data_IF_406966293949
#
_entry.id   IF_406966293949
#
_cell.length_a   1.000
_cell.length_b   1.000
_cell.length_c   1.000
_cell.angle_alpha   90.00
_cell.angle_beta   90.00
_cell.angle_gamma   90.00
#
_symmetry.space_group_name_H-M   'P 1'
#
loop_
_entity.id
_entity.type
_entity.pdbx_description
1 polymer ?
#
# COMPACT_ATOMS: atom_id res chain seq x y z
N UNK A 1 5.45 -13.91 2.60
CA UNK A 1 3.96 -13.77 2.21
C UNK A 1 3.23 -12.86 3.03
N UNK A 2 3.03 -11.83 2.22
CA UNK A 2 2.23 -10.55 3.21
C UNK A 2 0.74 -11.26 3.01
N UNK A 3 0.21 -11.73 3.79
CA UNK A 3 -1.10 -12.18 4.00
C UNK A 3 -1.70 -11.33 4.29
N UNK A 4 -2.50 -10.80 2.88
CA UNK A 4 -3.76 -9.70 3.11
C UNK A 4 -4.62 -10.26 3.73
N UNK A 5 -4.69 -11.63 3.13
CA UNK A 5 -6.31 -12.58 4.33
C UNK A 5 -6.22 -12.91 5.71
N UNK A 6 -5.23 -12.81 6.20
CA UNK A 6 -5.08 -12.58 7.55
C UNK A 6 -5.60 -11.12 8.16
N UNK A 7 -5.32 -10.30 7.43
CA UNK A 7 -4.85 -8.64 7.63
C UNK A 7 -6.39 -8.14 8.67
N UNK A 8 -7.50 -9.08 8.36
CA UNK A 8 -8.73 -8.21 8.94
C UNK A 8 -8.57 -9.26 10.83
N UNK A 9 -8.01 -10.33 10.69
CA UNK A 9 -7.83 -10.84 11.96
C UNK A 9 -6.30 -9.92 13.00
N UNK A 10 -5.43 -9.86 12.21
CA UNK A 10 -4.39 -8.78 12.46
C UNK A 10 -5.12 -7.98 13.45
N UNK A 11 -5.33 -6.86 12.36
CA UNK A 11 -6.45 -5.63 12.61
C UNK A 11 -6.90 -5.33 14.29
N UNK A 12 -7.82 -6.51 14.37
CA UNK A 12 -8.83 -6.68 15.32
C UNK A 12 -7.78 -7.57 16.31
N UNK A 13 -7.13 -8.29 16.70
CA UNK A 13 -6.16 -8.30 17.45
C UNK A 13 -5.15 -7.27 18.29
N UNK A 14 -4.93 -6.56 17.25
CA UNK A 14 -3.66 -5.55 17.76
C UNK A 14 -4.86 -4.39 18.53
N UNK A 15 -5.60 -4.15 17.60
CA UNK A 15 -6.88 -3.16 18.51
C UNK A 15 -7.10 -3.62 19.75
N UNK A 16 -7.35 -4.95 20.45
CA UNK A 16 -7.62 -5.36 21.28
C UNK A 16 -7.02 -5.73 22.15
N UNK A 17 -5.73 -5.96 21.86
CA UNK A 17 -4.48 -5.84 22.66
C UNK A 17 -3.90 -4.48 23.26
N UNK A 18 -4.19 -3.51 22.40
CA UNK A 18 -3.58 -2.11 22.89
C UNK A 18 -5.33 -1.52 23.50
N UNK A 19 -6.31 -2.29 24.03
CA UNK A 19 -7.62 -1.88 24.52
C UNK A 19 -8.13 -0.77 23.71
N UNK A 20 -8.22 -0.37 22.38
CA UNK A 20 -8.42 0.89 21.74
C UNK A 20 -10.08 0.29 21.18
N UNK A 21 -10.45 0.86 21.05
CA UNK A 21 -12.37 1.14 20.50
C UNK A 21 -11.90 0.89 18.81
N UNK A 22 -12.71 0.52 18.00
CA UNK A 22 -12.57 0.68 16.38
C UNK A 22 -12.93 2.24 16.04
N UNK A 23 -13.60 2.77 16.88
CA UNK A 23 -13.66 4.40 16.49
C UNK A 23 -12.90 5.02 16.80
N UNK A 24 -12.13 4.71 18.11
CA UNK A 24 -10.46 5.26 18.76
C UNK A 24 -9.52 5.35 17.35
N UNK A 25 -9.45 3.73 16.61
CA UNK A 25 -8.71 3.54 15.71
C UNK A 25 -8.83 4.26 14.32
N UNK A 26 -10.55 3.95 13.97
CA UNK A 26 -10.78 4.77 12.72
C UNK A 26 -10.79 6.61 12.67
N UNK A 27 -10.81 7.10 13.84
CA UNK A 27 -10.28 8.58 14.08
C UNK A 27 -8.72 8.57 13.89
N UNK A 28 -8.01 7.90 14.54
CA UNK A 28 -6.39 7.98 14.77
C UNK A 28 -6.37 7.90 13.33
N UNK A 29 -6.89 7.20 12.30
CA UNK A 29 -6.60 6.78 11.05
C UNK A 29 -6.94 8.46 10.12
N UNK A 30 -8.02 8.83 10.31
CA UNK A 30 -8.82 9.52 9.65
C UNK A 30 -9.39 9.17 8.80
N UNK A 31 -10.27 8.06 8.89
CA UNK A 31 -11.62 7.20 8.60
C UNK A 31 -13.00 6.83 8.94
N UNK A 32 -13.69 6.60 7.96
CA UNK A 32 -15.10 6.19 9.18
C UNK A 32 -14.94 5.07 9.69
N UNK A 33 -15.61 5.24 10.98
CA UNK A 33 -15.67 3.63 11.86
C UNK A 33 -16.78 2.19 11.10
N UNK A 34 -17.13 2.55 10.10
CA UNK A 34 -17.88 1.86 8.98
C UNK A 34 -16.30 1.16 8.31
N UNK A 35 -15.96 2.05 7.49
CA UNK A 35 -14.96 1.64 6.88
C UNK A 35 -13.75 1.17 7.46
N UNK A 36 -13.45 1.24 8.57
CA UNK A 36 -12.55 0.51 9.54
C UNK A 36 -13.24 -1.20 10.14
N UNK A 37 -14.31 -0.89 10.02
CA UNK A 37 -15.24 -2.12 10.76
C UNK A 37 -15.20 -3.57 9.50
N UNK A 38 -15.22 -3.06 8.63
CA UNK A 38 -14.96 -3.29 7.08
C UNK A 38 -13.63 -3.93 6.84
N UNK A 39 -12.84 -3.20 7.46
CA UNK A 39 -11.25 -3.92 6.93
C UNK A 39 -11.03 -5.45 8.30
N UNK A 40 -11.68 -4.98 9.65
CA UNK A 40 -11.95 -5.49 9.98
C UNK A 40 -12.76 -7.29 9.68
N UNK A 41 -13.27 -6.76 8.67
CA UNK A 41 -14.08 -7.71 8.54
C UNK A 41 -14.21 -8.39 7.09
N UNK A 42 -13.61 -7.94 5.88
CA UNK A 42 -13.56 -8.22 4.50
C UNK A 42 -11.56 -7.77 4.17
N UNK A 43 -11.31 -8.60 4.28
CA UNK A 43 -9.41 -8.69 3.72
C UNK A 43 -9.33 -7.50 2.02
N UNK A 44 -10.17 -7.86 1.15
CA UNK A 44 -10.60 -7.11 0.08
C UNK A 44 -10.36 -5.86 -0.06
N UNK A 45 -10.84 -5.52 1.05
CA UNK A 45 -10.73 -3.89 1.63
C UNK A 45 -10.03 -3.45 1.97
N UNK A 46 -8.77 -3.83 2.88
CA UNK A 46 -7.79 -3.79 3.20
C UNK A 46 -7.17 -3.46 2.00
N UNK A 47 -6.73 -4.42 0.71
CA UNK A 47 -6.11 -4.55 -0.64
C UNK A 47 -6.70 -2.97 -1.61
N UNK A 48 -7.97 -2.68 -1.26
CA UNK A 48 -8.44 -2.06 -2.49
C UNK A 48 -8.89 -0.99 -2.30
N UNK A 49 -9.39 -0.96 -1.00
CA UNK A 49 -10.32 0.30 -0.25
C UNK A 49 -9.41 1.55 0.59
N UNK A 50 -8.30 1.24 0.56
CA UNK A 50 -7.40 1.57 1.93
C UNK A 50 -6.32 2.51 1.73
N UNK A 51 -5.85 3.89 1.06
CA UNK A 51 -4.62 4.84 0.81
C UNK A 51 -3.51 3.98 1.37
N UNK A 52 -2.57 4.06 0.69
CA UNK A 52 -1.32 3.79 1.71
C UNK A 52 -0.95 4.96 2.63
N UNK A 53 -1.02 5.93 2.76
CA UNK A 53 -0.75 6.66 3.75
C UNK A 53 -1.93 6.27 5.07
N UNK A 54 -2.90 5.73 4.83
CA UNK A 54 -3.95 5.16 6.27
C UNK A 54 -3.52 3.49 6.50
N UNK A 55 -2.76 2.86 5.43
CA UNK A 55 -2.30 1.95 6.01
C UNK A 55 -0.53 2.02 7.15
N UNK A 56 -0.15 3.19 6.24
CA UNK A 56 1.24 3.45 7.20
C UNK A 56 0.22 4.33 8.56
N UNK A 57 -0.44 4.99 8.20
CA UNK A 57 -1.02 5.64 9.86
C UNK A 57 -1.86 4.27 10.92
N UNK A 58 -2.27 3.11 10.06
CA UNK A 58 -2.85 2.57 10.58
C UNK A 58 -1.57 1.48 11.42
N UNK A 59 -0.58 0.86 10.31
CA UNK A 59 0.38 0.24 11.42
C UNK A 59 1.24 0.54 12.54
N UNK A 60 1.03 2.58 12.31
CA UNK A 60 1.35 3.39 13.69
C UNK A 60 0.46 3.38 14.92
N UNK A 61 -0.28 3.39 14.56
CA UNK A 61 -1.37 3.43 15.61
C UNK A 61 -1.79 2.03 16.51
N UNK A 62 -1.42 1.20 15.36
CA UNK A 62 -1.49 -0.36 16.13
C UNK A 62 -0.58 -0.94 16.37
N UNK A 63 0.50 -0.19 16.73
CA UNK A 63 2.39 -0.74 16.63
C UNK A 63 2.59 -1.66 15.92
N UNK A 64 2.41 -2.03 14.89
CA UNK A 64 2.51 -3.51 14.11
C UNK A 64 3.17 -2.87 12.74
N UNK A 65 4.24 -3.58 12.13
CA UNK A 65 5.13 -3.03 11.87
C UNK A 65 5.03 -4.28 10.04
N UNK A 66 4.27 -5.40 10.78
CA UNK A 66 3.69 -6.52 9.65
C UNK A 66 2.91 -5.42 8.52
N UNK A 67 1.79 -4.38 9.15
CA UNK A 67 1.16 -3.94 8.34
C UNK A 67 1.65 -2.95 7.24
N UNK A 68 2.78 -2.14 7.58
CA UNK A 68 3.86 -1.96 6.52
C UNK A 68 4.51 -2.28 5.93
N UNK A 69 4.67 -3.71 5.73
CA UNK A 69 5.72 -3.92 5.21
C UNK A 69 4.71 -5.02 3.50
N UNK A 70 5.31 -4.78 2.71
CA UNK A 70 4.57 -5.46 1.40
C UNK A 70 5.57 -6.59 0.79
N UNK A 71 5.18 -7.55 0.92
CA UNK A 71 5.99 -8.47 -0.41
C UNK A 71 5.28 -9.26 -0.99
N UNK A 72 5.61 -9.09 -2.19
CA UNK A 72 5.59 -10.29 -3.13
C UNK A 72 6.14 -11.48 -2.89
N UNK A 73 5.82 -12.56 -2.80
CA UNK A 73 6.85 -14.03 -2.69
C UNK A 73 7.17 -14.06 -4.13
N UNK A 74 6.42 -14.10 -5.04
CA UNK A 74 6.10 -14.69 -7.04
C UNK A 74 7.32 -14.45 -7.59
N UNK A 75 7.67 -12.88 -7.36
CA UNK A 75 8.97 -12.21 -7.82
C UNK A 75 10.51 -12.13 -7.24
N UNK A 76 10.51 -12.71 -5.97
CA UNK A 76 11.49 -12.37 -5.20
C UNK A 76 12.71 -12.31 -5.65
N UNK A 77 13.55 -11.20 -6.71
CA UNK A 77 14.79 -10.97 -6.78
C UNK A 77 15.51 -10.11 -5.99
N UNK A 78 15.04 -9.82 -4.34
CA UNK A 78 15.46 -9.34 -3.12
C UNK A 78 15.83 -8.19 -2.94
N UNK A 79 15.03 -7.65 -4.02
CA UNK A 79 15.44 -6.26 -4.11
C UNK A 79 14.42 -5.13 -3.26
N UNK A 80 14.72 -5.20 -2.30
CA UNK A 80 14.18 -3.88 -1.36
C UNK A 80 14.38 -2.33 -1.63
N UNK A 81 13.02 -1.68 -1.63
CA UNK A 81 12.71 -0.24 -1.92
C UNK A 81 11.61 0.53 -1.01
N UNK A 82 11.77 1.51 -0.61
CA UNK A 82 11.25 2.45 0.14
C UNK A 82 10.00 3.39 -0.59
N UNK A 83 9.06 3.10 0.00
CA UNK A 83 8.04 3.85 -1.14
C UNK A 83 8.18 5.31 -1.83
N UNK A 84 8.90 6.09 -1.20
CA UNK A 84 9.16 7.37 -1.95
C UNK A 84 10.33 7.06 -2.36
N UNK A 85 10.95 6.43 -3.11
CA UNK A 85 11.61 5.96 -4.36
C UNK A 85 10.90 5.55 -5.23
N UNK A 86 9.73 5.62 -5.23
CA UNK A 86 8.39 4.54 -6.37
C UNK A 86 8.72 5.84 -7.46
N UNK A 87 8.65 6.89 -7.21
CA UNK A 87 8.36 8.01 -8.17
C UNK A 87 9.81 8.36 -9.17
N UNK A 88 10.93 7.64 -8.76
CA UNK A 88 12.47 7.72 -9.45
C UNK A 88 12.41 6.47 -9.91
N UNK A 89 12.27 5.31 -9.35
CA UNK A 89 12.09 4.27 -10.06
C UNK A 89 11.19 3.94 -11.55
N UNK A 90 10.25 4.30 -11.26
CA UNK A 90 9.01 4.80 -12.63
C UNK A 90 9.77 5.92 -13.41
N UNK A 91 10.33 7.05 -13.10
CA UNK A 91 10.66 8.00 -13.34
C UNK A 91 12.44 7.73 -14.69
N UNK A 92 12.79 6.41 -14.16
CA UNK A 92 14.21 6.03 -14.58
C UNK A 92 13.68 5.02 -15.48
N UNK A 93 12.66 3.65 -15.31
CA UNK A 93 12.19 3.61 -16.12
C UNK A 93 11.62 3.46 -17.25
N UNK A 94 10.77 4.91 -17.09
CA UNK A 94 10.60 5.69 -18.43
C UNK A 94 11.42 6.22 -19.60
N UNK A 95 12.27 6.92 -18.68
CA UNK A 95 13.86 6.90 -19.44
C UNK A 95 14.37 6.07 -20.37
N UNK A 96 14.69 4.79 -19.51
CA UNK A 96 15.43 3.44 -20.40
C UNK A 96 14.85 2.84 -20.90
N UNK A 97 13.51 2.69 -21.55
CA UNK A 97 12.47 2.07 -21.78
C UNK A 97 12.14 3.30 -23.45
N UNK A 98 12.25 4.36 -22.98
CA UNK A 98 11.48 5.61 -24.25
C UNK A 98 10.56 5.75 -24.16
N UNK A 99 9.25 4.76 -22.89
CA UNK A 99 8.31 4.85 -22.49
C UNK A 99 7.63 5.78 -22.26
N UNK A 100 6.44 6.54 -22.59
CA UNK A 100 5.47 7.68 -22.11
C UNK A 100 4.77 7.42 -20.61
N UNK A 101 4.55 8.13 -19.76
CA UNK A 101 4.15 7.92 -18.91
C UNK A 101 2.82 7.31 -18.78
N UNK A 102 1.88 8.15 -20.13
CA UNK A 102 0.68 7.27 -20.39
C UNK A 102 0.59 5.51 -20.66
N UNK A 103 1.74 5.27 -21.76
CA UNK A 103 2.13 3.80 -21.90
C UNK A 103 2.01 3.47 -20.72
N UNK A 104 3.05 3.42 -19.46
CA UNK A 104 3.27 2.87 -17.99
C UNK A 104 2.36 2.69 -17.33
N UNK A 105 1.02 3.74 -17.24
CA UNK A 105 -0.32 4.18 -16.88
C UNK A 105 -0.79 2.51 -17.76
N UNK A 106 -0.75 2.56 -18.58
CA UNK A 106 -1.64 1.56 -19.01
C UNK A 106 -1.44 -0.04 -19.01
N UNK A 107 0.13 0.05 -18.89
CA UNK A 107 0.13 -1.68 -18.47
C UNK A 107 -0.25 -1.78 -17.09
N UNK A 108 0.15 -0.86 -16.72
CA UNK A 108 -0.18 -0.75 -14.81
C UNK A 108 -2.05 -1.51 -15.11
N UNK A 109 -2.47 -0.71 -15.92
CA UNK A 109 -4.01 -0.87 -15.47
C UNK A 109 -4.37 -0.02 -14.32
N UNK A 110 -3.84 1.18 -14.56
CA UNK A 110 -4.51 2.09 -13.25
C UNK A 110 -4.15 3.57 -13.89
N UNK A 111 -4.98 4.27 -13.74
CA UNK A 111 -4.46 5.95 -13.47
C UNK A 111 -3.75 6.48 -12.36
N UNK A 112 -2.38 6.76 -12.66
CA UNK A 112 -1.34 6.80 -11.84
C UNK A 112 -1.12 8.29 -11.82
N UNK A 113 -2.12 9.16 -11.93
CA UNK A 113 -1.87 10.72 -12.16
C UNK A 113 -0.69 11.04 -12.74
N UNK A 114 -0.89 12.70 -13.61
CA UNK A 114 -0.27 12.85 -14.63
C UNK A 114 1.56 12.73 -14.82
N UNK A 115 1.73 13.37 -15.55
CA UNK A 115 3.33 13.44 -15.42
C UNK A 115 3.93 14.66 -14.21
N UNK A 116 4.73 14.10 -14.15
CA UNK A 116 5.51 14.74 -12.41
C UNK A 116 4.95 13.49 -11.39
N UNK A 117 4.44 12.77 -11.07
CA UNK A 117 4.52 11.63 -9.88
C UNK A 117 5.19 12.11 -9.11
N UNK A 118 4.73 12.77 -7.48
CA UNK A 118 5.36 12.66 -6.78
C UNK A 118 5.03 11.89 -5.41
N UNK A 119 5.95 11.57 -4.31
CA UNK A 119 5.38 11.04 -3.25
C UNK A 119 3.98 11.24 -2.68
N UNK A 120 3.19 11.99 -2.92
CA UNK A 120 2.18 12.44 -2.51
C UNK A 120 1.37 11.83 -3.62
N UNK A 121 1.39 11.40 -4.51
CA UNK A 121 0.44 10.64 -5.23
C UNK A 121 0.46 9.42 -4.81
N UNK A 122 2.03 8.99 -4.56
CA UNK A 122 1.82 7.62 -4.62
C UNK A 122 1.66 7.40 -3.05
N UNK A 123 1.21 8.33 -2.12
CA UNK A 123 0.60 7.70 -1.05
C UNK A 123 -1.06 7.61 -0.91
N UNK A 124 -1.68 8.36 -1.84
CA UNK A 124 -3.06 8.23 -2.39
C UNK A 124 -3.06 6.75 -2.92
N UNK A 125 -2.31 6.09 -3.56
CA UNK A 125 -2.48 4.75 -3.99
C UNK A 125 -2.74 3.25 -3.02
N UNK A 126 -4.19 2.80 -3.35
CA UNK A 126 -4.19 1.36 -2.73
C UNK A 126 -3.09 0.24 -2.86
N UNK A 127 -3.49 -1.22 -2.52
CA UNK A 127 -2.21 -1.60 -2.45
C UNK A 127 -2.39 -2.75 -3.76
N UNK A 128 -3.19 -2.62 -4.85
CA UNK A 128 -3.89 -2.92 -5.56
C UNK A 128 -3.03 -2.52 -6.71
N UNK A 129 -3.13 -0.76 -6.67
CA UNK A 129 -2.26 -0.22 -7.73
C UNK A 129 -0.41 -0.22 -7.55
N UNK A 130 -0.07 -0.47 -6.22
CA UNK A 130 1.39 -0.44 -5.45
C UNK A 130 2.11 -2.28 -5.62
N UNK A 131 0.83 -2.86 -5.93
CA UNK A 131 1.37 -4.50 -6.45
C UNK A 131 1.48 -4.57 -7.85
N UNK A 132 1.10 -3.64 -9.08
CA UNK A 132 0.74 -4.16 -10.28
C UNK A 132 1.87 -2.69 -10.83
N UNK A 133 2.38 -1.56 -10.05
CA UNK A 133 3.61 -1.20 -10.38
C UNK A 133 4.72 -1.67 -9.96
N UNK A 134 4.81 -2.61 -8.57
CA UNK A 134 5.64 -3.41 -8.37
C UNK A 134 6.61 -4.36 -9.51
N UNK A 135 4.92 -4.97 -9.80
CA UNK A 135 5.01 -5.73 -10.97
C UNK A 135 5.93 -5.28 -12.18
N UNK A 136 5.72 -4.39 -12.71
CA UNK A 136 5.62 -4.03 -14.22
C UNK A 136 6.96 -3.31 -13.68
N UNK A 137 7.52 -3.03 -12.29
CA UNK A 137 9.37 -2.10 -12.15
C UNK A 137 10.12 -3.74 -11.75
N UNK A 138 9.62 -4.79 -11.62
CA UNK A 138 10.35 -6.36 -11.20
C UNK A 138 10.81 -6.03 -9.76
N UNK A 139 9.87 -5.07 -8.95
CA UNK A 139 10.50 -4.85 -7.36
C UNK A 139 9.30 -5.94 -6.47
N UNK A 140 10.57 -6.67 -5.85
CA UNK A 140 9.58 -7.50 -4.99
C UNK A 140 9.08 -7.53 -3.60
N UNK A 141 9.55 -6.34 -3.02
CA UNK A 141 9.72 -5.81 -1.66
C UNK A 141 9.44 -4.70 -1.01
N UNK A 142 8.87 -3.90 -0.62
CA UNK A 142 9.00 -2.09 -0.49
C UNK A 142 8.29 -1.90 1.22
N UNK A 143 9.07 -1.15 1.52
CA UNK A 143 8.65 -0.53 2.92
C UNK A 143 8.20 0.37 2.71
N UNK A 144 6.53 0.85 3.62
CA UNK A 144 6.08 1.67 3.70
C UNK A 144 6.55 2.10 4.68
N UNK A 145 7.47 3.17 4.94
CA UNK A 145 8.03 3.86 6.04
C UNK A 145 8.17 4.77 5.97
#
# INVERSE_FOLDING_TARGET
>A
MFDVENMPGILKARREALELSAQDVARMVGISSAAYFDLETFAADFRQAVSLDKIILLSKVLKEEAIARFHDSENADGRKVLLNDLPGLILTQLNESGMSFSEFSTRVGYDLSSDGLTNEDVLNWNLDCLFLVCEELGVSEILLR
#
